data_IF_634121715172
#
_entry.id   IF_634121715172
#
_cell.length_a   1.000
_cell.length_b   1.000
_cell.length_c   1.000
_cell.angle_alpha   90.00
_cell.angle_beta   90.00
_cell.angle_gamma   90.00
#
_symmetry.space_group_name_H-M   'P 1'
#
loop_
_entity.id
_entity.type
_entity.pdbx_description
1 polymer ?
#
# COMPACT_ATOMS: atom_id res chain seq x y z
N UNK A 1 14.96 -10.78 -7.87
CA UNK A 1 14.06 -10.36 -7.32
C UNK A 1 13.81 -10.19 -6.12
N UNK A 2 13.89 -9.58 -5.20
CA UNK A 2 13.58 -9.07 -3.53
C UNK A 2 12.68 -9.19 -3.20
N UNK A 3 12.41 -10.79 -3.06
CA UNK A 3 10.85 -11.22 -2.50
C UNK A 3 10.31 -10.57 -0.91
N UNK A 4 11.30 -9.74 0.10
CA UNK A 4 10.70 -9.74 0.92
C UNK A 4 10.34 -7.82 1.17
N UNK A 5 9.44 -7.40 0.28
CA UNK A 5 9.01 -6.38 0.44
C UNK A 5 7.69 -6.28 -0.31
N UNK A 6 7.22 -7.00 -0.92
CA UNK A 6 5.32 -7.31 -1.14
C UNK A 6 4.66 -7.43 0.14
N UNK A 7 3.94 -6.36 0.84
CA UNK A 7 2.98 -6.74 2.18
C UNK A 7 1.66 -6.25 1.40
N UNK A 8 0.61 -7.35 2.22
CA UNK A 8 -0.48 -7.70 1.68
C UNK A 8 -1.53 -7.11 2.34
N UNK A 9 -1.84 -5.82 1.80
CA UNK A 9 -3.29 -5.12 2.61
C UNK A 9 -4.87 -5.51 2.57
N UNK A 10 -4.65 -6.82 1.97
CA UNK A 10 -5.91 -7.47 1.78
C UNK A 10 -6.67 -7.84 2.99
N UNK A 11 -7.90 -7.46 3.46
CA UNK A 11 -8.50 -7.68 4.45
C UNK A 11 -8.43 -8.89 4.77
N UNK A 12 -8.32 -10.05 5.66
CA UNK A 12 -8.44 -11.30 5.97
C UNK A 12 -10.18 -11.23 6.56
N UNK A 13 -10.60 -11.77 6.72
CA UNK A 13 -11.86 -12.25 7.69
C UNK A 13 -10.98 -12.49 8.86
N UNK A 14 -10.73 -12.07 9.64
CA UNK A 14 -9.83 -12.48 11.34
C UNK A 14 -9.62 -11.42 11.77
N UNK A 15 -10.86 -11.57 13.16
CA UNK A 15 -11.24 -10.48 13.89
C UNK A 15 -9.87 -9.58 14.91
N UNK A 16 -9.80 -8.48 14.75
CA UNK A 16 -8.97 -7.75 15.27
C UNK A 16 -9.29 -6.07 14.76
N UNK A 17 -9.26 -5.11 16.01
CA UNK A 17 -9.32 -3.92 15.36
C UNK A 17 -7.95 -3.14 14.72
N UNK A 18 -7.45 -3.92 14.40
CA UNK A 18 -5.91 -4.01 13.11
C UNK A 18 -5.97 -4.48 11.83
N UNK A 19 -7.33 -4.64 11.71
CA UNK A 19 -7.34 -5.75 10.24
C UNK A 19 -7.92 -4.44 9.12
N UNK A 20 -7.62 -3.20 9.39
CA UNK A 20 -8.17 -2.11 8.30
C UNK A 20 -6.73 -1.95 7.19
N UNK A 21 -6.64 -2.03 6.07
CA UNK A 21 -5.84 -1.68 5.27
C UNK A 21 -5.44 -0.33 5.71
N UNK A 22 -5.48 0.61 6.02
CA UNK A 22 -5.13 1.84 6.02
C UNK A 22 -4.24 1.68 7.56
N UNK A 23 -4.77 1.15 8.31
CA UNK A 23 -3.79 1.07 9.83
C UNK A 23 -2.55 0.20 9.51
N UNK A 24 -2.39 -0.49 8.30
CA UNK A 24 -1.59 -1.67 8.18
C UNK A 24 -0.66 -0.37 7.45
N UNK A 25 -0.83 0.08 6.31
CA UNK A 25 -0.02 1.03 5.03
C UNK A 25 0.42 2.11 6.26
N UNK A 26 -0.08 2.49 6.77
CA UNK A 26 0.12 4.14 8.07
C UNK A 26 1.59 2.99 8.71
N UNK A 27 1.13 2.14 9.69
CA UNK A 27 2.91 1.65 10.06
C UNK A 27 4.03 1.14 9.56
N UNK A 28 3.30 0.55 7.34
CA UNK A 28 4.47 0.57 6.96
C UNK A 28 5.17 1.78 6.63
N UNK A 29 4.31 2.69 6.40
CA UNK A 29 4.69 4.51 6.16
C UNK A 29 5.47 4.52 7.41
N UNK A 30 5.60 4.47 8.79
CA UNK A 30 6.34 4.54 9.65
C UNK A 30 7.80 4.06 9.61
N UNK A 31 7.88 2.60 9.55
CA UNK A 31 9.01 2.09 9.29
C UNK A 31 10.08 3.43 7.91
N UNK A 32 9.55 4.21 7.85
CA UNK A 32 10.44 4.75 6.71
C UNK A 32 11.11 4.69 5.36
N UNK A 33 10.97 3.26 4.98
CA UNK A 33 11.49 2.62 4.03
C UNK A 33 11.60 3.49 2.64
N UNK A 34 12.38 2.87 2.08
CA UNK A 34 12.88 3.86 0.97
C UNK A 34 11.38 3.42 -0.06
N UNK A 35 11.12 2.35 -0.40
CA UNK A 35 10.58 1.82 -1.43
C UNK A 35 9.38 0.15 -0.55
N UNK A 36 8.56 0.42 -0.93
CA UNK A 36 7.55 -1.24 -0.55
C UNK A 36 6.65 -1.59 -1.79
N UNK A 37 6.43 -2.75 -1.66
CA UNK A 37 5.34 -3.03 -2.62
C UNK A 37 4.11 -3.67 -1.97
N UNK A 38 2.76 -3.15 -2.48
CA UNK A 38 1.57 -3.41 -1.81
C UNK A 38 0.59 -4.37 -2.81
N UNK A 39 -0.16 -5.13 -1.61
CA UNK A 39 -1.26 -5.52 -2.68
C UNK A 39 -2.44 -4.96 -1.86
N UNK A 40 -3.60 -4.53 -2.44
CA UNK A 40 -4.54 -4.37 -1.78
C UNK A 40 -5.68 -4.57 -3.12
N UNK A 41 -7.19 -4.23 -2.43
CA UNK A 41 -8.38 -4.48 -3.45
C UNK A 41 -8.69 -3.03 -3.19
N UNK A 42 -8.82 -2.51 -5.16
CA UNK A 42 -9.44 -1.31 -5.27
C UNK A 42 -10.76 -0.67 -4.91
N UNK A 43 -11.77 -1.67 -4.17
CA UNK A 43 -12.72 -1.33 -4.11
C UNK A 43 -12.72 -0.95 -2.16
N UNK A 44 -11.58 -1.35 -1.36
CA UNK A 44 -11.27 -1.03 0.08
C UNK A 44 -10.58 -0.07 0.05
N UNK A 45 -9.49 0.15 -0.40
CA UNK A 45 -8.05 1.05 -0.68
C UNK A 45 -8.52 1.80 -2.03
N UNK A 46 -9.16 2.42 -2.48
CA UNK A 46 -9.01 3.29 -3.99
C UNK A 46 -7.99 4.01 -4.43
N UNK A 47 -7.11 3.49 -5.64
CA UNK A 47 -5.60 3.85 -5.51
C UNK A 47 -5.49 5.55 -5.63
N UNK A 48 -6.91 6.44 -5.95
CA UNK A 48 -6.84 7.86 -6.15
C UNK A 48 -6.82 8.46 -4.53
N UNK A 49 -7.67 7.71 -3.35
CA UNK A 49 -7.55 7.81 -2.15
C UNK A 49 -6.30 7.60 -1.41
N UNK A 50 -5.59 6.23 -1.78
CA UNK A 50 -4.26 5.84 -1.47
C UNK A 50 -3.04 7.10 -1.85
N UNK A 51 -3.19 7.81 -3.38
CA UNK A 51 -1.70 8.72 -3.79
C UNK A 51 -2.42 9.80 -2.73
N UNK A 52 -3.42 10.36 -2.75
CA UNK A 52 -3.78 11.90 -1.54
C UNK A 52 -3.35 11.38 -0.37
N UNK A 53 -3.05 9.91 0.28
CA UNK A 53 -2.62 9.73 1.47
C UNK A 53 -0.90 9.87 1.69
N UNK A 54 -0.76 9.15 0.37
CA UNK A 54 0.90 8.71 0.52
C UNK A 54 1.49 10.17 0.13
N UNK A 55 0.89 10.79 -0.48
CA UNK A 55 0.90 12.49 -0.50
C UNK A 55 1.56 13.13 0.21
N UNK A 56 0.50 13.31 1.18
CA UNK A 56 0.86 13.98 2.35
C UNK A 56 1.77 13.54 3.16
N UNK A 57 2.39 11.98 3.01
CA UNK A 57 3.75 11.30 4.01
C UNK A 57 4.99 11.69 2.93
N UNK A 58 4.44 12.28 1.71
CA UNK A 58 5.87 12.06 1.20
C UNK A 58 6.20 10.98 0.68
N UNK A 59 5.19 9.86 -0.09
CA UNK A 59 5.53 9.08 -1.00
C UNK A 59 4.69 8.74 -1.93
N UNK A 60 5.11 8.49 -3.29
CA UNK A 60 4.43 8.62 -4.73
C UNK A 60 3.75 6.93 -4.54
N UNK A 61 2.71 6.25 -5.37
CA UNK A 61 1.95 5.38 -6.09
C UNK A 61 2.31 5.01 -6.93
N UNK A 62 3.04 3.94 -7.87
CA UNK A 62 2.81 3.54 -8.82
C UNK A 62 2.36 2.03 -8.99
N UNK A 63 0.97 2.02 -9.98
CA UNK A 63 0.33 0.45 -10.23
C UNK A 63 1.12 -0.16 -11.28
N UNK A 64 1.81 -1.63 -10.50
CA UNK A 64 2.32 -2.05 -11.60
C UNK A 64 1.48 -2.99 -11.95
N UNK A 65 0.74 -3.74 -11.46
CA UNK A 65 -0.10 -4.69 -11.96
C UNK A 65 -1.52 -4.46 -11.29
N UNK A 66 -2.74 -5.26 -12.33
CA UNK A 66 -3.88 -5.30 -11.94
C UNK A 66 -4.04 -7.05 -11.89
N UNK A 67 -4.92 -7.55 -10.85
CA UNK A 67 -4.91 -9.14 -10.46
C UNK A 67 -6.18 -9.52 -10.49
N UNK A 68 -6.39 -10.51 -10.28
CA UNK A 68 -7.24 -10.96 -10.33
C UNK A 68 -8.55 -10.84 -9.22
N UNK A 69 -9.98 -10.65 -9.13
CA UNK A 69 -10.92 -10.25 -8.02
C UNK A 69 -10.49 -8.82 -7.64
N UNK A 70 -9.78 -7.77 -8.45
CA UNK A 70 -10.17 -6.50 -8.32
C UNK A 70 -8.97 -5.65 -7.29
N UNK A 71 -8.06 -6.75 -7.23
CA UNK A 71 -6.67 -6.87 -6.34
C UNK A 71 -5.62 -6.12 -7.41
N UNK A 72 -4.94 -5.25 -7.01
CA UNK A 72 -3.95 -4.37 -7.29
C UNK A 72 -2.83 -4.50 -6.51
N UNK A 73 -1.27 -4.74 -7.17
CA UNK A 73 -0.38 -4.81 -7.16
C UNK A 73 0.34 -3.33 -7.47
N UNK A 74 0.85 -2.72 -6.15
CA UNK A 74 1.24 -1.30 -6.51
C UNK A 74 2.46 -1.18 -5.81
N UNK A 75 3.61 -0.43 -6.41
CA UNK A 75 4.73 -0.33 -5.73
C UNK A 75 4.84 1.01 -4.72
N UNK A 76 4.90 1.62 -3.34
CA UNK A 76 4.97 3.13 -2.83
C UNK A 76 6.70 2.98 -2.67
N UNK A 77 6.96 4.39 -2.78
CA UNK A 77 8.20 5.07 -2.98
C UNK A 77 8.51 6.22 -2.36
N UNK A 78 9.57 6.70 -1.64
CA UNK A 78 9.61 7.87 -1.22
C UNK A 78 9.44 8.86 -2.13
N UNK A 79 9.14 9.81 -2.15
CA UNK A 79 9.06 10.92 -2.80
C UNK A 79 10.25 12.15 -2.66
N UNK A 80 11.33 11.79 -3.55
CA UNK A 80 12.60 12.70 -3.26
C UNK A 80 11.88 13.88 -3.75
N UNK A 81 12.09 15.09 -3.21
CA UNK A 81 12.00 16.37 -3.23
C UNK A 81 13.32 16.50 -3.61
N UNK A 82 14.06 16.50 -4.69
CA UNK A 82 15.32 16.98 -5.00
C UNK A 82 15.21 18.63 -5.26
#
# INVERSE_FOLDING_TARGET
MSEDRIFDLRSGKVGGCTSDPVIKLMKLISEKLDYFEIVFYRDVLPPDVLRVILKKKGYTLEVLKELEDNAILARVKKSTNS
#
